data_IF_507029111794
#
_entry.id   IF_507029111794
#
_cell.length_a   1.000
_cell.length_b   1.000
_cell.length_c   1.000
_cell.angle_alpha   90.00
_cell.angle_beta   90.00
_cell.angle_gamma   90.00
#
_symmetry.space_group_name_H-M   'P 1'
#
loop_
_entity.id
_entity.type
_entity.pdbx_description
1 polymer ?
#
# COMPACT_ATOMS: atom_id res chain seq x y z
N UNK A 1 22.40 50.19 -43.70
CA UNK A 1 21.85 49.09 -43.21
C UNK A 1 22.19 48.49 -42.16
N UNK A 2 21.36 48.16 -41.14
CA UNK A 2 21.54 47.79 -39.80
C UNK A 2 21.00 46.52 -39.72
N UNK A 3 21.45 45.34 -39.59
CA UNK A 3 20.81 43.90 -39.47
C UNK A 3 20.74 43.78 -37.88
N UNK A 4 19.26 43.92 -37.28
CA UNK A 4 19.15 43.49 -36.02
C UNK A 4 19.19 41.81 -36.26
N UNK A 5 20.06 40.99 -35.14
CA UNK A 5 19.69 39.54 -35.54
C UNK A 5 19.44 39.60 -33.93
N UNK A 6 17.95 38.83 -33.98
CA UNK A 6 16.89 38.97 -32.55
C UNK A 6 17.90 36.71 -32.22
N UNK A 7 18.16 36.71 -31.36
CA UNK A 7 18.32 35.85 -30.69
C UNK A 7 17.38 35.48 -29.73
N UNK A 8 16.75 34.40 -29.99
CA UNK A 8 15.84 33.13 -29.57
C UNK A 8 16.24 32.21 -28.15
N UNK A 9 16.38 32.67 -27.16
CA UNK A 9 16.58 32.04 -25.89
C UNK A 9 15.49 30.82 -25.92
N UNK A 10 15.67 29.63 -26.14
CA UNK A 10 15.02 28.47 -25.79
C UNK A 10 15.46 27.99 -24.03
N UNK A 11 14.37 28.36 -23.66
CA UNK A 11 13.86 27.57 -22.06
C UNK A 11 14.16 26.40 -22.20
N UNK A 12 14.90 25.50 -21.49
CA UNK A 12 14.32 24.08 -21.66
C UNK A 12 14.01 23.91 -20.17
N UNK A 13 12.50 23.52 -19.94
CA UNK A 13 12.15 23.33 -18.33
C UNK A 13 12.74 22.09 -18.27
N UNK A 14 13.29 21.89 -17.53
CA UNK A 14 13.51 20.35 -17.03
C UNK A 14 12.70 19.77 -15.98
N UNK A 15 11.79 18.93 -16.35
CA UNK A 15 11.16 18.38 -15.18
C UNK A 15 11.89 17.78 -14.03
N UNK A 16 12.12 17.81 -12.87
CA UNK A 16 12.42 17.17 -12.08
C UNK A 16 11.85 15.73 -11.76
N UNK A 17 11.98 14.97 -12.26
CA UNK A 17 11.25 13.60 -11.94
C UNK A 17 11.59 13.29 -10.41
N UNK A 18 10.92 13.27 -9.39
CA UNK A 18 11.18 13.65 -8.16
C UNK A 18 11.14 12.06 -7.93
N UNK A 19 12.34 11.39 -7.29
CA UNK A 19 13.03 9.82 -7.28
C UNK A 19 11.77 9.47 -5.69
N UNK A 20 11.11 8.76 -5.98
CA UNK A 20 10.10 8.67 -4.80
C UNK A 20 10.81 7.51 -4.02
N UNK A 21 11.15 8.05 -2.91
CA UNK A 21 11.76 7.09 -1.90
C UNK A 21 11.16 5.69 -1.54
N UNK A 22 11.59 4.92 -1.44
CA UNK A 22 10.59 3.72 -2.01
C UNK A 22 11.45 2.93 -0.20
N UNK A 23 11.51 3.62 0.69
CA UNK A 23 11.74 3.79 2.05
C UNK A 23 10.02 3.41 2.96
N UNK A 24 10.24 2.78 4.28
CA UNK A 24 9.62 2.95 5.27
C UNK A 24 9.67 3.11 6.43
N UNK A 25 9.30 3.76 7.65
CA UNK A 25 9.49 3.75 8.72
C UNK A 25 8.46 3.15 10.21
N UNK A 26 8.63 3.04 10.80
CA UNK A 26 8.61 2.66 12.17
C UNK A 26 8.81 3.36 13.64
N UNK A 27 7.96 3.96 14.24
CA UNK A 27 7.91 5.01 14.94
C UNK A 27 7.53 4.19 17.09
N UNK A 28 8.34 4.23 17.90
CA UNK A 28 7.60 4.22 18.63
C UNK A 28 5.67 5.00 18.87
N UNK A 29 4.66 3.71 19.68
CA UNK A 29 5.45 2.66 20.19
C UNK A 29 5.12 1.87 19.56
N UNK A 30 5.31 1.87 18.56
CA UNK A 30 4.95 0.16 17.78
C UNK A 30 6.40 0.26 17.60
N UNK A 31 6.89 -1.18 17.71
CA UNK A 31 8.40 -1.85 17.75
C UNK A 31 8.52 -2.35 17.11
N UNK A 32 7.82 -3.20 15.79
CA UNK A 32 8.02 -3.65 14.48
C UNK A 32 7.07 -3.53 13.24
N UNK A 33 7.50 -3.54 12.27
CA UNK A 33 6.87 -3.62 10.96
C UNK A 33 7.26 -4.58 10.55
N UNK A 34 6.45 -5.84 9.61
CA UNK A 34 6.14 -6.47 8.69
C UNK A 34 5.33 -5.82 6.84
N UNK A 35 5.92 -6.07 6.14
CA UNK A 35 5.36 -5.70 4.57
C UNK A 35 5.90 -6.57 3.12
N UNK A 36 4.52 -6.69 2.71
CA UNK A 36 4.58 -7.30 1.27
C UNK A 36 3.59 -7.50 0.28
N UNK A 37 3.80 -9.30 0.13
CA UNK A 37 2.72 -9.28 -0.51
C UNK A 37 2.59 -10.22 -0.04
N UNK A 38 1.09 -11.27 0.28
CA UNK A 38 0.18 -12.10 0.49
C UNK A 38 -0.36 -12.84 -0.58
N UNK A 39 -0.44 -13.94 -1.00
CA UNK A 39 -0.74 -14.61 -2.15
C UNK A 39 -2.65 -15.13 -1.99
N UNK A 40 -2.64 -15.83 -0.60
CA UNK A 40 -4.03 -16.05 -0.55
C UNK A 40 -4.61 -16.20 1.15
N UNK A 41 -5.35 -14.77 1.03
CA UNK A 41 -5.42 -14.70 2.77
C UNK A 41 -6.69 -14.64 2.52
N UNK A 42 -7.70 -15.52 3.73
CA UNK A 42 -8.58 -16.26 4.20
C UNK A 42 -9.41 -14.81 4.87
N UNK A 43 -10.56 -14.47 4.27
CA UNK A 43 -11.93 -13.76 4.79
C UNK A 43 -12.75 -14.35 5.71
N UNK A 44 -12.37 -13.71 7.01
CA UNK A 44 -13.30 -13.86 7.66
C UNK A 44 -14.92 -13.53 7.97
N UNK A 45 -14.81 -12.93 7.46
CA UNK A 45 -16.02 -11.77 7.08
C UNK A 45 -16.06 -10.61 6.86
N UNK A 46 -16.86 -8.88 6.88
CA UNK A 46 -16.70 -7.94 5.90
C UNK A 46 -17.20 -7.16 7.21
N UNK A 47 -16.64 -5.82 7.42
CA UNK A 47 -17.29 -4.76 8.22
C UNK A 47 -17.82 -3.46 7.22
N UNK A 48 -18.79 -2.93 7.29
CA UNK A 48 -19.18 -1.17 6.79
C UNK A 48 -17.98 -0.37 7.24
N UNK A 49 -17.17 0.37 6.23
CA UNK A 49 -16.41 1.06 6.48
C UNK A 49 -16.22 2.22 4.95
N UNK A 50 -17.33 3.00 5.30
CA UNK A 50 -17.53 3.91 4.04
C UNK A 50 -16.31 4.90 4.04
N UNK A 51 -14.99 4.65 4.70
CA UNK A 51 -13.91 5.70 3.99
C UNK A 51 -13.42 4.88 2.77
N UNK A 52 -14.05 3.60 2.73
CA UNK A 52 -13.35 2.83 1.28
C UNK A 52 -13.58 2.85 0.16
N UNK A 53 -13.28 2.70 -0.79
CA UNK A 53 -13.71 2.55 -2.16
C UNK A 53 -14.59 1.67 -2.63
N UNK A 54 -14.92 0.55 -1.41
CA UNK A 54 -15.55 -0.49 -1.37
C UNK A 54 -16.89 -0.41 -0.71
N UNK A 55 -16.87 0.52 0.33
CA UNK A 55 -17.65 0.64 1.56
C UNK A 55 -17.56 -0.20 2.72
N UNK A 56 -16.81 -1.40 2.34
CA UNK A 56 -15.99 -2.19 3.55
C UNK A 56 -14.72 -2.27 3.50
N UNK A 57 -14.60 -3.59 4.64
CA UNK A 57 -13.06 -3.62 4.87
C UNK A 57 -13.54 -5.55 4.86
N UNK A 58 -12.68 -6.32 4.88
CA UNK A 58 -12.72 -7.52 4.43
C UNK A 58 -11.65 -7.80 6.12
N UNK A 59 -12.25 -8.27 7.17
CA UNK A 59 -11.85 -9.02 8.04
C UNK A 59 -10.96 -10.47 8.01
N UNK A 60 -9.94 -10.37 8.21
CA UNK A 60 -8.67 -11.50 8.34
C UNK A 60 -8.22 -11.57 9.53
N UNK A 61 -7.73 -12.95 9.44
CA UNK A 61 -6.57 -13.39 10.47
C UNK A 61 -5.47 -12.64 10.66
N UNK A 62 -5.03 -12.70 11.82
CA UNK A 62 -4.21 -11.36 12.24
C UNK A 62 -2.95 -11.67 12.14
N UNK A 63 -2.84 -12.71 12.13
CA UNK A 63 -1.38 -14.00 12.11
C UNK A 63 -0.85 -14.27 10.75
N UNK A 64 -1.19 -13.44 9.70
CA UNK A 64 -0.96 -13.58 8.78
C UNK A 64 0.71 -13.89 8.30
N UNK A 65 1.53 -14.22 7.95
CA UNK A 65 2.93 -14.23 7.35
C UNK A 65 3.10 -13.47 5.70
N UNK A 66 4.44 -12.39 5.23
CA UNK A 66 4.35 -12.39 4.29
C UNK A 66 4.92 -12.97 3.62
N UNK A 67 4.23 -13.75 2.12
CA UNK A 67 4.78 -14.48 1.27
C UNK A 67 5.77 -14.47 0.02
N UNK A 68 5.76 -12.27 0.62
CA UNK A 68 7.04 -12.21 -0.32
C UNK A 68 7.25 -10.79 0.35
N UNK A 69 8.63 -10.98 1.24
CA UNK A 69 8.89 -9.31 1.38
C UNK A 69 9.52 -8.69 0.32
N UNK A 70 8.38 -7.20 -0.52
CA UNK A 70 8.74 -6.47 -1.48
C UNK A 70 7.77 -5.31 -1.13
N UNK A 71 8.47 -4.02 -2.16
CA UNK A 71 7.67 -2.83 -2.18
C UNK A 71 6.76 -2.80 -3.60
N UNK A 72 7.25 -4.01 -4.52
CA UNK A 72 7.13 -4.01 -6.16
C UNK A 72 5.66 -4.92 -6.10
N UNK A 73 4.37 -4.16 -6.33
CA UNK A 73 3.55 -5.16 -6.38
C UNK A 73 2.59 -5.38 -7.33
N UNK A 74 2.41 -6.55 -8.39
CA UNK A 74 2.16 -6.46 -9.47
C UNK A 74 0.49 -6.13 -9.70
N UNK A 75 -0.15 -5.99 -10.23
CA UNK A 75 -1.78 -5.70 -10.16
C UNK A 75 -2.38 -6.67 -11.26
N UNK A 76 -2.58 -7.98 -10.28
CA UNK A 76 -3.13 -9.05 -10.29
C UNK A 76 -4.46 -9.35 -9.02
N UNK A 77 -5.43 -9.74 -10.03
CA UNK A 77 -6.43 -10.23 -8.99
C UNK A 77 -6.15 -11.24 -8.29
N UNK A 78 -6.81 -11.04 -7.26
CA UNK A 78 -6.32 -11.80 -5.40
C UNK A 78 -5.31 -11.43 -4.81
N UNK A 79 -4.29 -10.91 -5.55
CA UNK A 79 -2.69 -10.27 -5.08
C UNK A 79 -3.43 -9.27 -3.62
N UNK A 80 -3.02 -9.74 -2.19
CA UNK A 80 -3.19 -9.13 -1.28
C UNK A 80 -1.82 -7.97 -0.82
N UNK A 81 -1.78 -6.81 -0.55
CA UNK A 81 -0.36 -6.47 -0.04
C UNK A 81 -0.65 -5.23 0.82
N UNK A 82 0.52 -5.24 1.64
CA UNK A 82 0.08 -4.03 3.07
C UNK A 82 1.43 -4.26 3.80
N UNK A 83 0.53 -4.06 5.00
CA UNK A 83 1.39 -3.86 6.32
C UNK A 83 1.06 -4.56 7.61
N UNK A 84 2.04 -5.29 8.36
CA UNK A 84 1.55 -5.93 9.96
C UNK A 84 2.37 -5.12 10.48
N UNK A 85 1.98 -4.43 11.93
CA UNK A 85 3.02 -3.70 13.11
C UNK A 85 2.43 -4.30 14.44
N UNK A 86 3.34 -4.26 15.17
CA UNK A 86 2.94 -4.74 16.54
C UNK A 86 3.23 -3.55 17.82
N UNK A 87 2.72 -3.42 18.59
CA UNK A 87 2.57 -2.79 19.33
C UNK A 87 3.48 -2.99 21.06
N UNK A 88 4.12 -2.30 21.32
CA UNK A 88 5.01 -3.06 22.04
C UNK A 88 4.46 -3.50 23.71
N UNK A 89 4.94 -4.52 24.30
CA UNK A 89 4.13 -5.26 24.54
C UNK A 89 3.72 -4.85 26.39
N UNK A 90 4.54 -3.72 26.62
CA UNK A 90 4.39 -2.85 28.07
C UNK A 90 3.52 -1.35 27.36
N UNK A 91 3.09 -1.21 26.34
CA UNK A 91 2.29 -0.21 25.85
C UNK A 91 0.77 -0.60 26.43
N UNK A 92 -0.30 0.78 26.63
CA UNK A 92 -1.61 0.04 26.24
C UNK A 92 -2.28 0.24 24.92
N UNK A 93 -3.17 -0.79 25.11
CA UNK A 93 -3.95 -0.77 23.41
C UNK A 93 -4.24 0.59 22.91
N UNK A 94 -4.46 0.62 21.43
CA UNK A 94 -4.15 1.53 20.87
C UNK A 94 -5.37 1.80 19.93
N UNK A 95 -6.14 2.21 19.63
CA UNK A 95 -6.74 2.49 17.93
C UNK A 95 -5.93 3.34 17.19
N UNK A 96 -5.72 2.64 15.71
CA UNK A 96 -5.09 4.06 14.82
C UNK A 96 -5.87 3.80 13.94
N UNK A 97 -5.64 5.09 12.98
CA UNK A 97 -6.49 5.10 11.70
C UNK A 97 -4.78 4.71 10.41
N UNK A 98 -5.75 3.38 9.75
CA UNK A 98 -4.79 3.00 8.38
C UNK A 98 -5.45 4.08 7.30
N UNK A 99 -4.18 4.76 6.93
CA UNK A 99 -4.76 5.85 5.74
C UNK A 99 -3.60 5.03 4.70
N UNK A 100 -4.92 4.40 3.54
CA UNK A 100 -3.94 4.31 2.10
C UNK A 100 -4.49 5.48 1.27
N UNK A 101 -3.03 5.79 0.54
CA UNK A 101 -3.40 6.58 -0.06
C UNK A 101 -2.44 5.51 -1.74
N UNK A 102 -3.27 6.05 -2.80
CA UNK A 102 -3.18 5.53 -4.37
C UNK A 102 -3.60 6.27 -5.13
N UNK A 103 -3.15 5.96 -6.45
CA UNK A 103 -3.87 6.68 -7.95
C UNK A 103 -5.22 6.80 -7.83
N UNK A 104 -6.04 7.88 -8.41
CA UNK A 104 -7.83 7.89 -8.64
C UNK A 104 -7.88 6.23 -9.04
N UNK A 105 -9.15 5.80 -8.47
CA UNK A 105 -9.86 4.51 -8.54
C UNK A 105 -10.93 4.72 -8.29
N UNK A 106 -11.76 3.56 -8.69
CA UNK A 106 -13.37 3.74 -8.60
C UNK A 106 -13.99 4.84 -9.85
N UNK A 107 -15.13 4.83 -9.67
CA UNK A 107 -16.10 5.77 -10.40
C UNK A 107 -15.97 6.98 -9.85
N UNK A 108 -15.33 7.76 -8.44
CA UNK A 108 -15.54 8.82 -7.58
C UNK A 108 -14.23 9.70 -8.37
N UNK A 109 -12.92 9.14 -8.11
CA UNK A 109 -11.81 8.64 -8.50
C UNK A 109 -11.02 9.12 -7.22
N UNK A 110 -11.52 8.58 -6.20
CA UNK A 110 -10.87 8.04 -4.86
C UNK A 110 -9.50 7.64 -4.89
N UNK A 111 -8.78 8.59 -4.24
CA UNK A 111 -7.05 8.37 -4.10
C UNK A 111 -6.78 8.47 -2.64
N UNK A 112 -7.67 8.37 -1.27
CA UNK A 112 -7.56 8.10 -0.05
C UNK A 112 -8.62 7.15 0.68
N UNK A 113 -7.82 5.70 1.25
CA UNK A 113 -9.15 4.99 1.97
C UNK A 113 -8.61 4.79 3.45
N UNK A 114 -9.55 5.18 4.22
CA UNK A 114 -9.54 5.37 5.44
C UNK A 114 -10.20 4.23 6.42
N UNK A 115 -9.31 3.62 7.47
CA UNK A 115 -10.19 2.57 8.61
C UNK A 115 -9.53 2.52 9.72
N UNK A 116 -10.42 2.33 10.84
CA UNK A 116 -9.98 1.96 11.85
C UNK A 116 -8.95 0.31 12.49
N UNK A 117 -8.37 0.66 12.88
CA UNK A 117 -7.46 -0.62 13.26
C UNK A 117 -6.75 -0.48 14.65
N UNK A 118 -7.51 -1.59 16.03
CA UNK A 118 -7.32 -1.86 17.01
C UNK A 118 -5.89 -2.00 16.95
N UNK A 119 -5.01 -2.18 18.05
CA UNK A 119 -4.03 -3.02 17.92
C UNK A 119 -3.58 -3.53 19.80
N UNK A 120 -3.63 -4.41 20.07
CA UNK A 120 -3.52 -5.10 21.28
C UNK A 120 -1.96 -5.26 21.19
N UNK A 121 -0.92 -5.37 22.74
CA UNK A 121 0.09 -4.94 22.79
C UNK A 121 0.42 -6.33 22.89
N UNK A 122 1.52 -6.85 22.14
CA UNK A 122 2.08 -7.67 21.83
C UNK A 122 1.41 -8.92 20.30
N UNK A 123 0.60 -7.91 19.81
CA UNK A 123 -0.38 -8.70 19.33
C UNK A 123 -0.18 -8.50 17.72
N UNK A 124 0.14 -8.75 16.80
CA UNK A 124 0.03 -8.69 14.93
C UNK A 124 -1.25 -7.68 15.02
N UNK A 125 -1.04 -6.36 14.10
CA UNK A 125 -1.94 -5.84 13.47
C UNK A 125 -1.66 -5.85 12.32
N UNK A 126 -2.53 -6.53 10.99
CA UNK A 126 -2.38 -6.91 9.61
C UNK A 126 -3.39 -6.32 8.97
N UNK A 127 -2.50 -4.89 7.99
CA UNK A 127 -3.55 -4.33 7.17
C UNK A 127 -3.21 -4.34 6.11
N UNK A 128 -4.27 -5.13 5.21
CA UNK A 128 -3.74 -5.21 3.40
C UNK A 128 -4.72 -4.93 2.58
N UNK A 129 -4.44 -4.28 1.48
CA UNK A 129 -5.07 -4.09 0.55
C UNK A 129 -5.44 -5.26 -0.49
N UNK A 130 -6.25 -5.72 -1.12
CA UNK A 130 -6.48 -6.89 -1.51
C UNK A 130 -7.04 -6.24 -3.38
N UNK A 131 -6.27 -6.59 -4.51
CA UNK A 131 -7.24 -6.46 -6.03
C UNK A 131 -8.40 -7.79 -5.97
N UNK A 132 -9.78 -7.20 -5.26
CA UNK A 132 -10.97 -8.18 -6.18
C UNK A 132 -11.46 -7.76 -7.17
N UNK A 133 -11.31 -6.69 -7.78
CA UNK A 133 -11.83 -5.92 -8.57
C UNK A 133 -10.98 -5.38 -9.48
N UNK A 134 -11.38 -5.32 -11.23
CA UNK A 134 -10.23 -5.16 -11.97
C UNK A 134 -9.98 -3.29 -12.28
N UNK A 135 -11.33 -2.77 -11.19
CA UNK A 135 -10.97 -0.92 -11.28
C UNK A 135 -10.14 -0.86 -9.88
N UNK A 136 -9.88 -1.82 -9.63
CA UNK A 136 -8.49 -1.71 -8.03
C UNK A 136 -7.44 -1.91 -8.53
N UNK A 137 -6.83 -2.44 -9.92
CA UNK A 137 -5.57 -2.61 -10.17
C UNK A 137 -5.09 -1.37 -10.62
N UNK A 138 -4.90 -0.34 -9.90
CA UNK A 138 -4.29 1.04 -10.55
C UNK A 138 -2.89 0.62 -9.66
N UNK A 139 -1.91 0.84 -11.65
CA UNK A 139 -0.34 1.28 -11.28
C UNK A 139 -0.39 2.13 -10.62
N UNK A 140 0.93 2.43 -10.24
CA UNK A 140 1.59 3.48 -9.80
C UNK A 140 1.92 3.43 -8.07
N UNK A 141 2.31 4.86 -7.43
CA UNK A 141 2.60 4.81 -5.84
C UNK A 141 1.28 4.51 -5.02
N UNK A 142 1.82 3.36 -3.87
CA UNK A 142 0.89 3.36 -3.51
C UNK A 142 1.82 3.72 -1.89
N UNK A 143 0.67 3.82 -0.49
CA UNK A 143 1.32 4.55 0.25
C UNK A 143 0.15 3.96 1.49
N UNK A 144 0.91 3.35 2.62
CA UNK A 144 0.08 2.60 3.49
C UNK A 144 0.90 3.84 5.22
N UNK A 145 -0.28 4.16 5.75
CA UNK A 145 0.29 4.70 7.24
C UNK A 145 -0.62 4.46 8.28
N UNK A 146 -0.07 4.14 9.01
CA UNK A 146 -0.85 4.14 10.71
C UNK A 146 -0.59 5.52 11.19
N UNK A 147 -1.21 5.88 11.73
CA UNK A 147 -1.69 6.90 12.46
C UNK A 147 -2.10 7.12 14.09
N UNK A 148 -2.02 8.10 14.71
CA UNK A 148 -2.36 8.65 15.48
C UNK A 148 -2.90 9.82 16.04
N UNK A 149 -4.13 10.07 16.16
CA UNK A 149 -4.56 11.55 15.82
C UNK A 149 -3.62 12.27 14.24
N UNK A 150 -2.97 13.19 14.80
CA UNK A 150 -2.31 13.82 13.23
C UNK A 150 -0.77 13.10 13.53
N UNK A 151 -0.43 12.14 14.20
CA UNK A 151 0.76 11.47 14.02
C UNK A 151 1.60 10.58 12.99
N UNK A 152 2.08 10.26 11.94
CA UNK A 152 2.41 9.22 11.54
C UNK A 152 3.14 8.28 12.41
N UNK A 153 2.80 7.05 12.56
CA UNK A 153 3.62 6.22 13.66
C UNK A 153 4.61 5.44 12.79
N UNK A 154 3.51 4.86 11.55
CA UNK A 154 4.52 3.98 10.55
C UNK A 154 3.94 4.47 8.99
N UNK A 155 4.83 4.25 7.97
CA UNK A 155 4.72 4.80 6.92
C UNK A 155 5.53 3.30 5.48
N UNK A 156 4.91 3.07 4.99
CA UNK A 156 5.85 1.71 4.19
C UNK A 156 4.99 2.52 2.70
N UNK A 157 5.76 2.61 1.63
CA UNK A 157 5.11 3.19 0.05
C UNK A 157 5.32 1.72 -0.37
N UNK A 158 4.70 1.58 -1.55
CA UNK A 158 5.12 0.20 -2.78
C UNK A 158 4.60 0.96 -4.17
N UNK A 159 4.98 0.50 -4.63
CA UNK A 159 5.07 0.80 -6.53
C UNK A 159 4.38 -0.48 -6.95
N UNK A 160 3.25 -0.49 -7.00
CA UNK A 160 2.20 -0.98 -8.43
C UNK A 160 2.60 -1.20 -9.57
N UNK A 161 2.21 -2.42 -10.33
CA UNK A 161 3.34 -2.51 -11.79
C UNK A 161 2.58 -3.34 -12.35
N UNK A 162 2.73 -2.98 -13.91
CA UNK A 162 1.73 -4.16 -14.64
C UNK A 162 1.66 -5.64 -14.42
N UNK A 163 0.66 -6.24 -14.47
CA UNK A 163 0.74 -7.99 -14.47
C UNK A 163 1.76 -8.59 -14.74
N UNK A 164 2.64 -9.44 -13.66
CA UNK A 164 3.57 -10.31 -14.57
C UNK A 164 5.21 -9.81 -14.53
N UNK A 165 5.05 -9.00 -14.19
CA UNK A 165 6.11 -8.02 -13.49
C UNK A 165 7.35 -8.33 -12.57
N UNK A 166 6.61 -8.92 -11.61
CA UNK A 166 7.48 -9.42 -10.18
C UNK A 166 7.56 -10.67 -10.48
N UNK A 167 8.48 -11.63 -11.03
CA UNK A 167 9.03 -12.77 -10.67
C UNK A 167 8.85 -13.64 -9.74
N UNK A 168 9.11 -13.27 -8.38
CA UNK A 168 9.17 -14.00 -7.05
C UNK A 168 7.84 -13.37 -6.64
N UNK A 169 6.82 -12.84 -6.93
CA UNK A 169 5.29 -12.97 -6.88
C UNK A 169 4.74 -13.57 -7.23
N UNK A 170 5.12 -13.71 -8.53
CA UNK A 170 4.75 -15.15 -9.86
C UNK A 170 5.05 -16.27 -9.16
N UNK A 171 6.16 -16.39 -8.70
CA UNK A 171 6.34 -17.54 -8.59
C UNK A 171 5.48 -18.52 -7.30
N UNK A 172 6.07 -17.54 -6.23
CA UNK A 172 4.71 -17.60 -5.15
C UNK A 172 3.69 -17.63 -5.14
N UNK A 173 2.88 -17.47 -5.85
CA UNK A 173 1.14 -17.11 -5.58
C UNK A 173 0.66 -17.95 -6.80
N UNK A 174 1.37 -18.08 -8.20
CA UNK A 174 0.83 -18.36 -9.22
C UNK A 174 1.55 -20.00 -9.62
N UNK A 175 2.64 -20.50 -9.20
CA UNK A 175 3.09 -21.34 -9.96
C UNK A 175 2.34 -22.70 -9.56
N UNK A 176 1.65 -22.87 -8.96
CA UNK A 176 0.44 -24.10 -9.19
C UNK A 176 -0.63 -24.04 -10.43
N UNK A 177 -0.85 -22.86 -10.87
CA UNK A 177 -1.68 -22.46 -11.85
C UNK A 177 -0.47 -22.85 -13.24
N UNK A 178 0.17 -22.87 -13.54
CA UNK A 178 1.24 -23.15 -14.59
C UNK A 178 1.17 -24.69 -14.59
N UNK A 179 1.08 -25.54 -13.89
CA UNK A 179 1.44 -27.01 -13.53
C UNK A 179 -0.07 -28.02 -13.92
N UNK A 180 -0.68 -27.27 -14.73
CA UNK A 180 -2.05 -28.05 -14.65
C UNK A 180 -2.70 -27.78 -16.33
#
# INVERSE_FOLDING_TARGET
>A
MFRTCLIAAFLTMSAAASAQETGGFVRPPLSDMQFGVHCDVAKNGSREEPGTVSGIINLIDQHQTVDVVTQIVPAELGISFGIGAWLDAESEPLLLEVVVSHPPMGENGQEVEIWSAPLDPGEPAVNLFTFEKPFEMVEGPWRFQLRKDDEVLLEQNFLVTPPGTVPAVQNACFSAMIMS
#
